data_IF_788464175003
#
_entry.id   IF_788464175003
#
_cell.length_a   1.000
_cell.length_b   1.000
_cell.length_c   1.000
_cell.angle_alpha   90.00
_cell.angle_beta   90.00
_cell.angle_gamma   90.00
#
_symmetry.space_group_name_H-M   'P 1'
#
loop_
_entity.id
_entity.type
_entity.pdbx_description
1 polymer ?
#
# COMPACT_ATOMS: atom_id res chain seq x y z
N UNK A 1 -19.92 27.99 19.21
CA UNK A 1 -18.75 26.82 18.53
C UNK A 1 -19.43 26.49 16.89
N UNK A 2 -18.17 27.25 16.35
CA UNK A 2 -18.74 26.84 14.62
C UNK A 2 -18.27 24.98 14.09
N UNK A 3 -18.93 24.64 14.10
CA UNK A 3 -18.99 23.38 13.32
C UNK A 3 -19.64 22.53 14.38
N UNK A 4 -20.39 22.75 15.03
CA UNK A 4 -21.44 21.41 15.69
C UNK A 4 -22.70 21.19 14.99
N UNK A 5 -22.96 22.28 14.01
CA UNK A 5 -24.37 21.52 13.04
C UNK A 5 -24.10 20.31 12.33
N UNK A 6 -22.87 20.01 12.12
CA UNK A 6 -22.51 19.12 10.85
C UNK A 6 -21.40 17.59 11.76
N UNK A 7 -21.27 17.61 13.42
CA UNK A 7 -20.53 16.78 13.14
C UNK A 7 -21.32 15.59 13.61
N UNK A 8 -22.70 14.98 14.23
CA UNK A 8 -23.43 14.14 14.12
C UNK A 8 -23.04 13.28 12.72
N UNK A 9 -22.36 13.34 11.72
CA UNK A 9 -22.15 12.79 11.01
C UNK A 9 -21.05 11.95 10.69
N UNK A 10 -20.64 12.14 12.20
CA UNK A 10 -18.80 11.49 12.63
C UNK A 10 -20.20 9.94 13.22
N UNK A 11 -20.81 10.18 13.48
CA UNK A 11 -21.56 9.00 14.38
C UNK A 11 -21.67 7.80 13.28
N UNK A 12 -21.82 7.66 11.82
CA UNK A 12 -21.86 6.94 11.12
C UNK A 12 -20.40 6.44 10.36
N UNK A 13 -19.48 6.61 11.09
CA UNK A 13 -18.47 6.05 10.45
C UNK A 13 -18.40 4.65 11.80
N UNK A 14 -18.14 3.51 11.29
CA UNK A 14 -18.04 2.15 11.53
C UNK A 14 -16.48 1.89 11.90
N UNK A 15 -16.37 1.67 12.97
CA UNK A 15 -14.72 1.02 13.45
C UNK A 15 -14.46 -0.27 13.09
N UNK A 16 -13.11 -0.61 12.68
CA UNK A 16 -12.71 -1.89 11.42
C UNK A 16 -11.67 -2.25 12.78
N UNK A 17 -11.45 -2.67 14.17
CA UNK A 17 -10.64 -3.08 14.62
C UNK A 17 -9.66 -4.17 14.49
N UNK A 18 -8.97 -4.60 14.73
CA UNK A 18 -8.33 -5.64 13.88
C UNK A 18 -8.26 -6.60 14.81
N UNK A 19 -8.11 -8.06 14.65
CA UNK A 19 -7.57 -9.30 16.24
C UNK A 19 -6.35 -8.91 16.76
N UNK A 20 -7.09 -9.06 18.39
CA UNK A 20 -5.61 -8.88 19.08
C UNK A 20 -5.07 -9.92 18.88
N UNK A 21 -3.77 -10.34 19.22
CA UNK A 21 -2.73 -11.37 19.15
C UNK A 21 -2.17 -12.00 17.42
N UNK A 22 -2.60 -11.75 16.65
CA UNK A 22 -2.62 -11.74 15.33
C UNK A 22 -1.64 -10.83 14.67
N UNK A 23 -0.86 -11.89 13.63
CA UNK A 23 -0.16 -10.93 12.76
C UNK A 23 -1.18 -10.14 11.32
N UNK A 24 -0.65 -8.95 10.81
CA UNK A 24 -0.89 -8.19 10.54
C UNK A 24 -0.49 -8.14 8.77
N UNK A 25 -0.81 -8.80 7.96
CA UNK A 25 -0.32 -8.78 6.66
C UNK A 25 -1.26 -7.84 5.74
N UNK A 26 -0.46 -6.67 5.06
CA UNK A 26 -1.00 -5.82 3.76
C UNK A 26 -0.34 -6.07 2.77
N UNK A 27 -1.12 -6.24 1.88
CA UNK A 27 -0.63 -6.19 0.55
C UNK A 27 -0.84 -5.27 -0.49
N UNK A 28 -0.51 -4.49 -1.05
CA UNK A 28 -0.36 -3.83 -2.30
C UNK A 28 -0.05 -4.03 -3.44
N UNK A 29 -1.03 -3.88 -4.27
CA UNK A 29 -1.33 -4.58 -6.10
C UNK A 29 -1.23 -3.40 -6.80
N UNK A 30 -0.37 -3.77 -7.84
CA UNK A 30 -0.79 -2.74 -8.80
C UNK A 30 -2.01 -2.48 -9.83
N UNK A 31 -2.65 -1.11 -9.53
CA UNK A 31 -4.05 -1.30 -10.32
C UNK A 31 -3.78 -1.17 -11.96
N UNK A 32 -4.45 -2.04 -12.88
CA UNK A 32 -4.30 -1.98 -14.11
C UNK A 32 -2.89 -1.93 -14.53
N UNK A 33 -1.50 -2.74 -13.71
CA UNK A 33 -0.15 -2.30 -13.61
C UNK A 33 0.31 -2.57 -15.50
N UNK A 34 -0.54 -4.17 -15.98
CA UNK A 34 -0.57 -4.05 -17.75
C UNK A 34 -0.39 -3.06 -18.38
N UNK A 35 -1.65 -2.34 -18.48
CA UNK A 35 -1.54 -0.71 -18.83
C UNK A 35 -0.36 0.19 -18.61
N UNK A 36 -0.11 -0.03 -17.27
CA UNK A 36 0.95 1.03 -16.69
C UNK A 36 2.44 0.38 -17.77
N UNK A 37 2.54 -0.56 -17.52
CA UNK A 37 3.84 -1.01 -17.97
C UNK A 37 3.99 -0.79 -19.45
N UNK A 38 3.17 -1.31 -20.33
CA UNK A 38 3.12 -0.77 -22.11
C UNK A 38 3.07 0.91 -22.29
N UNK A 39 2.26 1.46 -20.91
CA UNK A 39 2.44 3.17 -21.31
C UNK A 39 3.85 3.41 -20.80
N UNK A 40 4.41 3.09 -20.17
CA UNK A 40 5.90 3.27 -19.84
C UNK A 40 6.98 2.81 -20.35
N UNK A 41 6.64 1.61 -20.99
CA UNK A 41 7.73 1.04 -21.98
C UNK A 41 8.40 0.01 -20.89
N UNK A 42 8.10 -0.86 -20.27
CA UNK A 42 8.86 -1.55 -19.50
C UNK A 42 9.45 -2.76 -20.30
N UNK A 43 10.70 -3.14 -19.63
CA UNK A 43 11.53 -4.33 -20.45
C UNK A 43 10.72 -6.01 -19.95
N UNK A 44 10.41 -6.69 -21.09
CA UNK A 44 9.73 -7.32 -20.65
C UNK A 44 10.95 -8.76 -21.10
N UNK A 45 10.31 -10.23 -20.30
CA UNK A 45 9.74 -10.08 -19.09
C UNK A 45 9.55 -9.23 -18.20
N UNK A 46 10.83 -9.14 -17.48
CA UNK A 46 11.07 -7.82 -16.17
C UNK A 46 11.75 -6.69 -16.60
N UNK A 47 11.13 -5.69 -15.75
CA UNK A 47 11.83 -4.63 -16.00
C UNK A 47 12.51 -3.81 -14.59
N UNK A 48 14.01 -3.91 -14.11
CA UNK A 48 14.36 -3.90 -13.19
C UNK A 48 14.78 -2.54 -12.61
N UNK A 49 14.38 -2.07 -13.36
CA UNK A 49 13.92 -0.38 -12.93
C UNK A 49 12.56 -0.02 -12.48
N UNK A 50 11.48 -0.61 -12.57
CA UNK A 50 10.16 -1.25 -12.04
C UNK A 50 10.81 -1.49 -10.59
N UNK A 51 11.50 -2.81 -11.01
CA UNK A 51 11.36 -3.83 -9.42
C UNK A 51 11.90 -2.91 -8.43
N UNK A 52 13.22 -2.14 -8.64
CA UNK A 52 14.12 -1.52 -7.78
C UNK A 52 13.05 -0.28 -7.73
N UNK A 53 11.93 0.02 -7.80
CA UNK A 53 11.52 1.47 -7.87
C UNK A 53 10.35 0.63 -6.15
N UNK A 54 10.12 -0.61 -7.04
CA UNK A 54 9.05 -0.97 -5.73
C UNK A 54 9.59 -1.07 -4.72
N UNK A 55 11.17 -1.37 -4.79
CA UNK A 55 11.81 -2.07 -3.58
C UNK A 55 12.23 -0.85 -2.54
N UNK A 56 12.60 -0.02 -2.94
CA UNK A 56 13.17 1.33 -2.62
C UNK A 56 12.10 1.80 -1.87
N UNK A 57 10.84 1.34 -2.79
CA UNK A 57 9.21 2.22 -2.17
C UNK A 57 8.91 1.32 -0.17
N UNK A 58 9.45 -0.23 -0.63
CA UNK A 58 9.07 -0.73 0.92
C UNK A 58 10.01 -0.74 1.52
N UNK A 59 11.20 -0.14 1.18
CA UNK A 59 12.51 0.11 2.19
C UNK A 59 11.68 1.15 2.56
N UNK A 60 11.39 2.22 1.93
CA UNK A 60 11.13 3.46 2.52
C UNK A 60 9.94 3.59 3.90
N UNK A 61 8.82 2.34 3.30
CA UNK A 61 7.38 2.28 3.79
C UNK A 61 8.07 1.61 5.53
N UNK A 62 8.94 0.54 5.03
CA UNK A 62 10.00 -0.03 6.54
C UNK A 62 9.81 0.64 7.36
N UNK A 63 11.11 1.68 6.91
CA UNK A 63 11.90 2.84 7.91
C UNK A 63 10.72 3.96 8.29
N UNK A 64 9.70 4.22 7.93
CA UNK A 64 8.51 5.03 8.28
C UNK A 64 7.59 4.34 9.28
N UNK A 65 7.61 3.13 9.22
CA UNK A 65 6.73 2.20 10.25
C UNK A 65 7.52 0.58 10.39
N UNK A 66 8.28 1.45 11.62
CA UNK A 66 9.54 0.14 12.38
C UNK A 66 8.40 -1.12 13.10
N UNK A 67 7.03 -1.17 13.07
CA UNK A 67 6.20 -2.54 13.43
C UNK A 67 6.14 -3.62 11.83
N UNK A 68 6.55 -3.21 10.61
CA UNK A 68 6.90 -3.86 9.81
C UNK A 68 8.27 -4.44 9.58
N UNK A 69 7.71 -5.62 10.36
CA UNK A 69 9.49 -6.54 10.36
C UNK A 69 9.46 -7.29 8.85
N UNK A 70 8.47 -7.58 7.45
CA UNK A 70 9.02 -8.39 6.94
C UNK A 70 8.43 -7.42 5.62
N UNK A 71 9.10 -7.89 4.30
CA UNK A 71 8.54 -7.32 3.17
C UNK A 71 8.78 -7.96 2.16
N UNK A 72 8.09 -8.60 1.14
CA UNK A 72 7.82 -9.67 0.45
C UNK A 72 6.89 -8.87 -1.16
N UNK A 73 8.19 -8.71 -2.28
CA UNK A 73 7.53 -8.11 -3.23
C UNK A 73 7.68 -9.18 -4.75
N UNK A 74 7.08 -9.50 -5.53
CA UNK A 74 6.82 -10.54 -6.76
C UNK A 74 6.21 -9.43 -7.82
N UNK A 75 6.67 -9.08 -8.92
CA UNK A 75 6.15 -8.04 -9.98
C UNK A 75 5.39 -6.93 -9.64
N UNK A 76 4.33 -6.61 -9.37
CA UNK A 76 3.87 -5.48 -9.27
C UNK A 76 3.03 -5.09 -7.85
N UNK A 77 3.21 -6.45 -7.18
CA UNK A 77 2.86 -6.32 -5.65
C UNK A 77 3.96 -6.68 -4.63
N UNK A 78 3.17 -6.09 -3.17
CA UNK A 78 4.31 -5.87 -2.18
C UNK A 78 3.41 -6.86 -1.15
#
# INVERSE_FOLDING_TARGET
MSGSKFAYVKKYELPDPLLLGTYIVFRLDGHSFHRFSDEHNFTKPNDVRALKLMDRAAEALMEEYPDIVLGFGESDEY
#
